data_IF_016174043636
#
_entry.id   IF_016174043636
#
_cell.length_a   1.000
_cell.length_b   1.000
_cell.length_c   1.000
_cell.angle_alpha   90.00
_cell.angle_beta   90.00
_cell.angle_gamma   90.00
#
_symmetry.space_group_name_H-M   'P 1'
#
loop_
_entity.id
_entity.type
_entity.pdbx_description
1 polymer ?
#
# COMPACT_ATOMS: atom_id res chain seq x y z
N UNK A 1 19.38 1.61 12.98
CA UNK A 1 18.63 0.40 13.50
C UNK A 1 18.37 -1.02 12.60
N UNK A 2 19.04 -1.52 13.18
CA UNK A 2 19.65 -3.20 12.58
C UNK A 2 18.66 -3.77 12.58
N UNK A 3 17.55 -5.09 11.50
CA UNK A 3 16.38 -5.60 11.57
C UNK A 3 17.56 -6.91 12.28
N UNK A 4 16.98 -7.35 13.47
CA UNK A 4 17.67 -8.79 13.68
C UNK A 4 16.73 -9.73 13.79
N UNK A 5 16.21 -10.60 12.65
CA UNK A 5 15.49 -11.92 13.19
C UNK A 5 14.56 -11.63 12.04
N UNK A 6 13.13 -12.76 12.04
CA UNK A 6 12.15 -12.87 11.55
C UNK A 6 11.05 -12.25 11.38
N UNK A 7 11.50 -11.07 12.59
CA UNK A 7 9.93 -10.23 12.70
C UNK A 7 10.22 -8.97 12.51
N UNK A 8 9.52 -8.46 11.78
CA UNK A 8 9.33 -7.05 11.06
C UNK A 8 8.55 -6.18 12.24
N UNK A 9 8.28 -6.53 13.43
CA UNK A 9 7.47 -5.80 14.11
C UNK A 9 8.51 -6.40 15.19
N UNK A 10 9.36 -4.71 16.10
CA UNK A 10 10.45 -4.79 17.12
C UNK A 10 9.58 -3.58 18.59
N UNK A 11 10.04 -4.61 19.07
CA UNK A 11 9.50 -3.78 20.62
C UNK A 11 10.37 -2.89 21.08
N UNK A 12 9.86 -1.68 21.42
CA UNK A 12 11.23 -0.57 21.44
C UNK A 12 11.45 -0.54 23.26
N UNK A 13 13.22 -0.47 23.13
CA UNK A 13 13.34 -0.58 24.33
C UNK A 13 12.94 1.22 25.43
N UNK A 14 13.16 1.21 26.31
CA UNK A 14 12.69 2.30 27.14
C UNK A 14 13.39 3.68 27.16
N UNK A 15 14.63 3.60 26.22
CA UNK A 15 15.07 4.83 26.34
C UNK A 15 15.13 5.42 25.01
N UNK A 16 14.19 4.19 23.62
CA UNK A 16 13.57 5.15 22.74
C UNK A 16 12.31 5.56 22.78
N UNK A 17 11.88 4.89 23.57
CA UNK A 17 10.40 5.17 24.12
C UNK A 17 10.02 6.90 24.95
N UNK A 18 11.40 6.60 25.53
CA UNK A 18 11.37 8.02 26.31
C UNK A 18 11.58 9.00 25.30
N UNK A 19 12.57 8.50 24.00
CA UNK A 19 12.91 9.39 23.03
C UNK A 19 11.78 10.39 22.47
N UNK A 20 10.98 8.97 22.15
CA UNK A 20 9.92 8.89 21.33
C UNK A 20 9.01 10.34 21.54
N UNK A 21 8.30 10.04 22.88
CA UNK A 21 7.62 10.94 24.06
C UNK A 21 8.35 12.15 24.08
N UNK A 22 9.59 12.49 24.10
CA UNK A 22 10.26 13.98 24.16
C UNK A 22 10.12 14.32 22.15
N UNK A 23 10.60 13.44 21.85
CA UNK A 23 10.72 13.77 20.36
C UNK A 23 8.48 15.02 20.15
N UNK A 24 7.48 13.66 20.65
CA UNK A 24 6.51 13.93 20.44
C UNK A 24 6.02 15.61 20.83
N UNK A 25 6.56 15.85 22.22
CA UNK A 25 6.28 17.30 22.71
C UNK A 25 6.70 17.83 22.05
N UNK A 26 7.78 18.04 21.74
CA UNK A 26 8.86 19.05 20.67
C UNK A 26 7.98 19.21 19.39
N UNK A 27 7.59 18.22 19.30
CA UNK A 27 7.53 18.62 17.15
C UNK A 27 5.57 18.73 17.38
N UNK A 28 5.18 18.15 17.92
CA UNK A 28 3.80 17.75 17.38
C UNK A 28 2.61 18.63 18.41
N UNK A 29 1.16 18.84 18.14
CA UNK A 29 0.27 19.01 19.10
C UNK A 29 0.18 18.93 20.09
N UNK A 30 -0.48 19.35 21.26
CA UNK A 30 -0.36 18.60 22.76
C UNK A 30 -1.41 17.94 23.11
N UNK A 31 -2.27 17.38 21.97
CA UNK A 31 -3.20 16.10 21.73
C UNK A 31 -2.17 14.98 21.22
N UNK A 32 -1.48 14.92 20.11
CA UNK A 32 -1.12 14.37 19.54
C UNK A 32 0.30 13.60 20.68
N UNK A 33 0.80 14.66 20.86
CA UNK A 33 1.63 14.34 22.20
C UNK A 33 1.03 13.61 23.27
N UNK A 34 -0.08 14.24 23.23
CA UNK A 34 -0.82 13.30 25.00
C UNK A 34 -0.80 11.65 24.40
N UNK A 35 -1.39 11.44 23.07
CA UNK A 35 -1.32 10.38 22.63
C UNK A 35 -0.48 9.52 22.60
N UNK A 36 0.96 9.55 22.97
CA UNK A 36 2.29 9.12 22.51
C UNK A 36 2.71 9.03 24.16
N UNK A 37 2.27 9.53 25.46
CA UNK A 37 2.24 9.46 26.47
C UNK A 37 1.82 8.63 26.91
N UNK A 38 0.56 8.51 26.87
CA UNK A 38 -0.81 7.55 26.68
C UNK A 38 -0.36 6.52 26.12
N UNK A 39 0.73 5.66 25.21
CA UNK A 39 0.67 4.74 24.72
C UNK A 39 2.05 3.96 25.70
N UNK A 40 2.18 3.11 26.19
CA UNK A 40 2.84 2.52 27.47
C UNK A 40 4.27 1.72 26.71
N UNK A 41 3.42 0.97 25.85
CA UNK A 41 4.72 0.24 24.98
C UNK A 41 4.42 0.65 23.59
N UNK A 42 4.53 1.35 22.97
CA UNK A 42 4.72 1.74 21.24
C UNK A 42 5.98 0.64 20.62
N UNK A 43 5.08 -0.24 19.30
CA UNK A 43 6.04 -1.07 18.86
C UNK A 43 6.38 -0.36 17.78
N UNK A 44 8.03 -1.20 17.27
CA UNK A 44 8.10 -0.46 15.23
C UNK A 44 8.06 -1.34 14.56
N UNK A 45 6.58 -0.88 13.57
CA UNK A 45 6.77 -1.72 12.14
C UNK A 45 7.71 -1.21 11.30
N UNK A 46 8.00 -2.35 10.97
CA UNK A 46 8.86 -1.69 8.78
C UNK A 46 7.96 -1.74 8.44
N UNK A 47 8.14 -0.92 7.13
CA UNK A 47 6.95 -0.92 6.46
C UNK A 47 7.48 -1.58 4.82
N UNK A 48 7.60 -2.67 4.10
CA UNK A 48 7.91 -2.83 2.94
C UNK A 48 6.77 -2.85 2.27
N UNK A 49 7.19 -2.82 0.85
CA UNK A 49 6.87 -2.91 -0.62
C UNK A 49 7.57 -3.69 -1.54
N UNK A 50 7.31 -3.59 -2.97
CA UNK A 50 7.92 -4.26 -4.18
C UNK A 50 7.56 -3.66 -5.07
N UNK A 51 8.76 -3.78 -6.14
CA UNK A 51 8.11 -3.21 -7.64
C UNK A 51 6.98 -3.77 -8.10
N UNK A 52 6.40 -3.52 -8.74
CA UNK A 52 5.25 -4.36 -9.88
C UNK A 52 5.54 -5.95 -10.05
N UNK A 53 5.21 -6.64 -10.32
CA UNK A 53 5.48 -7.81 -10.91
C UNK A 53 5.21 -7.41 -12.35
N UNK A 54 5.99 -8.24 -13.29
CA UNK A 54 5.52 -7.77 -14.81
C UNK A 54 4.78 -8.91 -15.36
N UNK A 55 3.76 -9.99 -14.69
CA UNK A 55 3.43 -11.22 -14.75
C UNK A 55 2.70 -11.24 -13.49
N UNK A 56 1.68 -12.22 -13.50
CA UNK A 56 0.15 -12.43 -12.71
C UNK A 56 0.06 -13.96 -12.26
N UNK A 57 0.48 -14.48 -13.61
CA UNK A 57 0.61 -15.93 -13.53
C UNK A 57 1.19 -16.99 -14.07
N UNK A 58 1.61 -18.37 -14.28
CA UNK A 58 2.88 -18.99 -14.71
C UNK A 58 1.76 -20.56 -14.90
N UNK A 59 2.02 -20.80 -16.10
CA UNK A 59 0.89 -22.15 -16.28
C UNK A 59 -0.44 -22.03 -15.40
N UNK A 60 -0.98 -22.75 -14.62
CA UNK A 60 -1.75 -23.21 -13.78
C UNK A 60 -1.57 -22.38 -12.50
N UNK A 61 -0.81 -21.92 -12.02
CA UNK A 61 -0.74 -21.36 -10.94
C UNK A 61 -0.98 -19.37 -11.14
N UNK A 62 -1.32 -19.23 -10.24
CA UNK A 62 -1.65 -17.49 -10.51
C UNK A 62 -1.39 -16.65 -9.18
N UNK A 63 -0.55 -15.55 -8.40
CA UNK A 63 -0.63 -14.82 -7.76
C UNK A 63 -2.36 -13.94 -7.88
N UNK A 64 -2.66 -13.93 -6.26
CA UNK A 64 -3.48 -12.87 -5.81
C UNK A 64 -2.86 -11.88 -4.65
N UNK A 65 -3.70 -10.92 -4.11
CA UNK A 65 -3.58 -10.18 -2.98
C UNK A 65 -2.30 -9.96 -2.49
N UNK A 66 -1.64 -9.65 -1.70
CA UNK A 66 -0.78 -9.12 -1.23
C UNK A 66 1.00 -10.06 -1.91
N UNK A 67 0.50 -11.23 -2.48
CA UNK A 67 1.44 -12.18 -3.21
C UNK A 67 2.09 -11.31 -4.59
N UNK A 68 0.52 -10.44 -5.01
CA UNK A 68 0.60 -10.19 -6.88
C UNK A 68 1.11 -8.78 -6.33
N UNK A 69 0.76 -8.31 -5.28
CA UNK A 69 0.62 -6.79 -4.94
C UNK A 69 1.47 -6.24 -3.51
N UNK A 70 2.60 -6.74 -3.47
CA UNK A 70 3.14 -5.74 -2.00
C UNK A 70 3.22 -4.78 -1.96
N UNK A 71 2.48 -3.93 -1.09
CA UNK A 71 2.05 -2.43 -1.45
C UNK A 71 2.37 -1.85 0.52
N UNK A 72 2.61 -0.64 0.24
CA UNK A 72 2.64 -0.09 1.94
C UNK A 72 1.28 0.18 2.47
N UNK A 73 0.83 0.69 3.26
CA UNK A 73 -0.46 0.56 3.75
C UNK A 73 -0.78 1.87 3.57
N UNK A 74 0.06 2.99 2.78
CA UNK A 74 -0.18 5.14 3.03
C UNK A 74 -2.04 4.85 2.21
N UNK A 75 -2.22 4.29 0.98
CA UNK A 75 -3.50 4.09 0.03
C UNK A 75 -4.97 3.50 0.66
N UNK A 76 -4.49 2.60 1.92
CA UNK A 76 -5.23 1.51 2.26
C UNK A 76 -6.46 0.76 1.58
N UNK A 77 -5.49 0.15 0.52
CA UNK A 77 -6.23 -0.28 -0.37
C UNK A 77 -5.83 -2.36 -1.34
N UNK A 78 -5.21 -2.50 0.39
CA UNK A 78 -4.85 -3.91 -0.16
C UNK A 78 -5.48 -5.01 0.06
N UNK A 79 -6.52 -4.96 0.92
CA UNK A 79 -8.12 -5.81 1.24
C UNK A 79 -8.56 -5.47 -0.12
N UNK A 80 -9.13 -4.37 -0.52
CA UNK A 80 -9.54 -4.04 -1.71
C UNK A 80 -8.85 -4.76 -2.92
N UNK A 81 -7.79 -4.50 -3.31
CA UNK A 81 -7.25 -5.03 -4.55
C UNK A 81 -7.49 -6.76 -4.39
N UNK A 82 -7.14 -7.03 -3.02
CA UNK A 82 -7.43 -8.22 -3.26
C UNK A 82 -8.68 -9.04 -3.49
N UNK A 83 -9.75 -8.34 -2.78
CA UNK A 83 -11.06 -9.16 -3.51
C UNK A 83 -11.42 -8.45 -4.59
N UNK A 84 -11.06 -7.51 -5.40
CA UNK A 84 -11.12 -7.47 -6.92
C UNK A 84 -10.27 -8.52 -7.88
N UNK A 85 -8.96 -9.00 -6.99
CA UNK A 85 -8.56 -9.60 -7.82
C UNK A 85 -8.76 -11.75 -8.06
N UNK A 86 -9.69 -11.87 -6.52
CA UNK A 86 -10.59 -12.38 -6.29
C UNK A 86 -11.96 -13.09 -7.47
N UNK A 87 -12.65 -11.80 -7.22
CA UNK A 87 -13.53 -11.45 -8.27
C UNK A 87 -13.57 -11.34 -9.86
N UNK A 88 -12.44 -10.80 -10.30
CA UNK A 88 -12.05 -10.96 -11.33
C UNK A 88 -11.85 -12.19 -11.92
N UNK A 89 -10.66 -13.41 -11.35
CA UNK A 89 -10.18 -14.31 -11.35
C UNK A 89 -11.53 -15.22 -11.57
N UNK A 90 -12.42 -15.16 -10.72
CA UNK A 90 -13.76 -15.88 -10.58
C UNK A 90 -14.61 -15.85 -11.81
N UNK A 91 -14.22 -14.40 -12.08
CA UNK A 91 -15.08 -14.47 -13.60
C UNK A 91 -14.85 -14.56 -15.03
N UNK A 92 -13.53 -14.53 -14.90
CA UNK A 92 -12.72 -15.33 -15.85
C UNK A 92 -12.44 -16.60 -16.30
N UNK A 93 -12.86 -17.18 -15.20
CA UNK A 93 -13.08 -18.81 -14.68
C UNK A 93 -14.19 -19.12 -15.01
N UNK A 94 -15.14 -18.68 -14.62
CA UNK A 94 -16.52 -18.76 -14.81
C UNK A 94 -16.86 -18.75 -16.43
N UNK A 95 -16.22 -17.42 -17.21
CA UNK A 95 -16.53 -16.96 -18.86
C UNK A 95 -16.06 -18.14 -19.55
N UNK A 96 -14.77 -18.48 -18.96
CA UNK A 96 -14.01 -19.65 -20.05
C UNK A 96 -14.19 -20.82 -20.06
N UNK A 97 -14.68 -21.71 -18.35
CA UNK A 97 -14.46 -22.62 -17.88
C UNK A 97 -13.12 -23.19 -17.79
N UNK A 98 -12.95 -24.44 -17.06
CA UNK A 98 -11.58 -25.19 -16.61
C UNK A 98 -10.86 -25.59 -18.07
N UNK A 99 -11.32 -25.88 -19.03
CA UNK A 99 -10.95 -26.33 -20.41
C UNK A 99 -10.21 -25.44 -21.06
N UNK A 100 -10.49 -24.01 -20.76
CA UNK A 100 -9.23 -22.88 -21.64
C UNK A 100 -8.39 -22.06 -20.69
N UNK A 101 -8.07 -22.82 -19.55
CA UNK A 101 -7.65 -21.87 -18.03
C UNK A 101 -6.93 -20.96 -18.52
N UNK A 102 -6.33 -21.50 -19.32
CA UNK A 102 -5.15 -20.05 -19.83
C UNK A 102 -5.33 -19.11 -20.63
N UNK A 103 -6.93 -18.82 -21.27
CA UNK A 103 -7.15 -17.36 -21.89
C UNK A 103 -7.75 -16.94 -20.62
N UNK A 104 -8.44 -17.82 -19.68
CA UNK A 104 -9.07 -17.65 -18.80
C UNK A 104 -7.89 -16.46 -17.56
N UNK A 105 -6.80 -17.18 -17.45
CA UNK A 105 -6.11 -16.15 -16.71
C UNK A 105 -4.87 -15.12 -17.72
N UNK A 106 -4.88 -15.36 -18.68
CA UNK A 106 -4.67 -14.04 -19.77
C UNK A 106 -5.45 -12.62 -19.34
N UNK A 107 -6.58 -13.11 -19.37
CA UNK A 107 -7.80 -12.45 -19.24
C UNK A 107 -7.80 -11.81 -18.16
N UNK A 108 -7.54 -12.76 -17.18
CA UNK A 108 -7.21 -11.95 -15.26
C UNK A 108 -6.34 -11.13 -15.40
N UNK A 109 -4.74 -11.70 -15.90
CA UNK A 109 -3.73 -10.38 -15.60
C UNK A 109 -3.98 -9.42 -16.78
N UNK A 110 -4.47 -9.59 -17.87
CA UNK A 110 -5.14 -8.38 -18.74
C UNK A 110 -5.76 -7.09 -17.78
N UNK A 111 -6.67 -7.50 -17.09
CA UNK A 111 -7.21 -6.78 -16.46
C UNK A 111 -6.88 -5.77 -14.83
N UNK A 112 -5.99 -6.98 -14.25
CA UNK A 112 -5.56 -6.42 -13.10
C UNK A 112 -4.16 -6.12 -12.91
N UNK A 113 -2.96 -6.68 -13.98
CA UNK A 113 -1.83 -6.28 -13.69
C UNK A 113 -1.53 -4.92 -14.10
N UNK A 114 -1.99 -4.22 -14.85
CA UNK A 114 -2.40 -2.18 -14.88
C UNK A 114 -2.47 -1.66 -13.67
N UNK A 115 -3.57 -2.16 -12.96
CA UNK A 115 -4.28 -1.61 -12.08
C UNK A 115 -3.55 -1.64 -10.72
N UNK A 116 -2.73 -2.78 -10.40
CA UNK A 116 -2.12 -3.12 -9.48
C UNK A 116 -0.78 -2.30 -9.45
N UNK A 117 0.01 -2.42 -10.74
CA UNK A 117 1.17 -1.68 -10.82
C UNK A 117 1.09 -0.21 -10.32
N UNK A 118 0.03 0.50 -11.04
CA UNK A 118 -0.28 1.82 -10.85
C UNK A 118 -0.81 1.88 -9.18
N UNK A 119 -1.25 1.35 -8.62
CA UNK A 119 -1.75 1.42 -6.80
C UNK A 119 -0.06 0.98 -6.30
N UNK A 120 0.24 0.35 -6.32
CA UNK A 120 1.66 -0.01 -5.32
C UNK A 120 2.34 1.23 -5.83
N UNK A 121 2.84 1.20 -7.04
CA UNK A 121 3.63 3.17 -7.20
C UNK A 121 3.13 3.94 -6.74
N UNK A 122 1.99 4.11 -7.11
CA UNK A 122 1.29 5.16 -6.00
C UNK A 122 1.02 5.27 -4.58
N UNK A 123 0.99 3.94 -4.53
CA UNK A 123 0.99 3.98 -2.36
C UNK A 123 2.28 3.87 -2.09
N UNK A 124 3.61 3.95 -2.77
CA UNK A 124 5.12 3.99 -2.29
C UNK A 124 4.85 5.28 -2.59
N UNK A 125 4.83 6.36 -3.19
CA UNK A 125 4.76 7.71 -3.63
C UNK A 125 4.55 8.22 -2.54
N UNK A 126 2.93 8.41 -2.09
CA UNK A 126 2.11 8.73 -0.91
C UNK A 126 3.02 8.49 -0.12
N UNK A 127 3.35 7.29 0.42
CA UNK A 127 3.95 6.47 1.49
C UNK A 127 5.31 7.48 1.78
N UNK A 128 6.31 8.01 0.63
CA UNK A 128 7.44 8.78 0.72
C UNK A 128 7.38 10.07 1.48
N UNK A 129 6.12 10.55 0.80
CA UNK A 129 5.45 12.10 1.07
C UNK A 129 5.02 12.28 2.65
N UNK A 130 4.33 11.12 3.33
CA UNK A 130 3.75 10.91 4.38
C UNK A 130 4.93 10.93 5.42
N UNK A 131 5.55 10.30 5.03
CA UNK A 131 6.68 9.92 5.84
C UNK A 131 8.00 11.16 5.77
N UNK A 132 7.84 12.62 4.98
CA UNK A 132 8.90 13.41 4.89
C UNK A 132 10.22 12.65 3.91
N UNK A 133 10.17 11.64 3.16
CA UNK A 133 11.07 10.76 2.44
C UNK A 133 11.09 11.25 1.38
N UNK A 134 12.69 11.44 0.69
CA UNK A 134 12.93 12.39 -0.28
C UNK A 134 12.07 12.19 -1.97
N UNK A 135 11.84 12.35 -2.94
CA UNK A 135 11.33 11.92 -4.27
C UNK A 135 12.67 12.57 -4.94
N UNK A 136 12.36 12.00 -6.31
CA UNK A 136 13.52 12.58 -7.17
C UNK A 136 12.97 14.26 -8.07
N UNK A 137 11.77 14.11 -7.63
CA UNK A 137 10.88 14.82 -8.76
C UNK A 137 10.33 15.87 -7.98
N UNK A 138 10.66 16.06 -6.59
CA UNK A 138 10.16 17.19 -5.93
C UNK A 138 10.82 17.30 -4.48
N UNK A 139 10.57 18.77 -4.25
CA UNK A 139 10.87 18.88 -2.36
C UNK A 139 10.90 17.94 -1.18
N UNK A 140 10.99 18.09 -0.30
CA UNK A 140 10.54 17.39 0.50
C UNK A 140 8.82 18.09 1.05
N UNK A 141 8.46 16.89 1.10
CA UNK A 141 6.74 17.60 1.62
C UNK A 141 6.53 18.95 2.83
N UNK A 142 6.28 19.83 2.87
CA UNK A 142 5.63 20.82 3.55
C UNK A 142 4.55 21.39 4.19
N UNK A 143 3.93 20.53 5.26
CA UNK A 143 2.50 21.15 5.73
C UNK A 143 2.17 22.18 5.93
N UNK A 144 2.97 23.34 5.68
CA UNK A 144 2.99 24.34 6.17
C UNK A 144 2.88 25.40 4.53
N UNK A 145 3.50 24.80 3.78
CA UNK A 145 3.73 25.48 2.72
C UNK A 145 2.70 24.51 1.26
N UNK A 146 1.63 23.24 1.50
CA UNK A 146 1.30 22.82 0.89
C UNK A 146 0.43 23.51 -0.03
N UNK A 147 0.73 23.00 -1.20
CA UNK A 147 0.04 23.58 -2.48
C UNK A 147 -1.49 22.70 -2.53
N UNK A 148 -2.65 23.18 -3.13
CA UNK A 148 -3.82 22.41 -3.58
C UNK A 148 -3.69 21.57 -3.99
N UNK A 149 -2.62 20.55 -5.00
CA UNK A 149 -1.92 19.92 -6.06
C UNK A 149 -1.63 19.14 -4.54
N UNK A 150 -0.61 19.68 -4.05
CA UNK A 150 0.18 18.40 -2.71
C UNK A 150 -1.07 18.05 -1.90
N UNK A 151 -2.19 18.63 -1.69
CA UNK A 151 -3.17 18.19 -0.92
C UNK A 151 -3.70 17.45 -1.64
N UNK A 152 -4.26 17.68 -2.93
CA UNK A 152 -5.45 15.99 -4.14
C UNK A 152 -3.98 14.88 -3.99
N UNK A 153 -3.10 14.84 -3.97
CA UNK A 153 -2.20 13.89 -4.58
C UNK A 153 -2.41 13.25 -3.18
N UNK A 154 -2.59 14.02 -1.82
CA UNK A 154 -2.96 12.60 -0.39
C UNK A 154 -4.34 12.68 -0.35
N UNK A 155 -5.13 12.66 -0.91
CA UNK A 155 -6.10 12.25 -0.93
C UNK A 155 -6.90 10.91 -1.56
N UNK A 156 -7.25 10.04 -0.89
CA UNK A 156 -7.66 8.61 -1.50
C UNK A 156 -8.10 8.94 -2.50
N UNK A 157 -9.40 9.43 -2.79
CA UNK A 157 -10.41 9.27 -3.90
C UNK A 157 -9.00 9.32 -5.11
N UNK A 158 -7.92 9.81 -4.93
CA UNK A 158 -7.29 10.22 -6.11
C UNK A 158 -6.16 9.20 -6.25
N UNK A 159 -5.83 7.91 -5.64
CA UNK A 159 -5.70 6.53 -6.32
C UNK A 159 -6.01 6.19 -7.08
N UNK A 160 -4.76 5.86 -8.27
CA UNK A 160 -5.04 5.37 -9.89
C UNK A 160 -6.27 4.02 -9.23
N UNK A 161 -7.23 4.47 -10.36
CA UNK A 161 -8.81 3.36 -10.51
C UNK A 161 -9.27 3.25 -8.66
N UNK A 162 -9.61 4.90 -8.34
CA UNK A 162 -10.13 4.23 -6.89
C UNK A 162 -11.78 4.00 -7.12
N UNK A 163 -12.55 4.43 -7.90
CA UNK A 163 -14.03 4.53 -8.02
C UNK A 163 -14.13 3.58 -9.63
N UNK A 164 -12.93 2.43 -10.08
CA UNK A 164 -12.90 1.62 -11.03
C UNK A 164 -13.45 0.58 -11.03
N UNK A 165 -14.59 0.36 -11.59
CA UNK A 165 -14.89 -1.18 -11.68
C UNK A 165 -14.41 -1.73 -12.84
N UNK A 166 -13.76 -3.08 -12.80
CA UNK A 166 -13.57 -3.93 -13.97
C UNK A 166 -14.81 -4.38 -15.28
N UNK A 167 -14.75 -4.04 -15.93
CA UNK A 167 -16.01 -4.58 -17.13
C UNK A 167 -16.14 -6.08 -16.92
N UNK A 168 -15.07 -6.96 -16.85
CA UNK A 168 -15.42 -8.07 -16.79
C UNK A 168 -16.17 -8.43 -15.34
N UNK A 169 -16.57 -7.96 -14.31
CA UNK A 169 -17.83 -8.06 -13.24
C UNK A 169 -19.32 -7.36 -13.77
N UNK A 170 -19.17 -7.02 -14.68
CA UNK A 170 -20.74 -7.02 -15.19
C UNK A 170 -20.94 -8.13 -16.53
N UNK A 171 -20.66 -8.96 -16.37
CA UNK A 171 -20.56 -9.83 -17.71
C UNK A 171 -20.93 -10.91 -16.92
#
# INVERSE_FOLDING_TARGET
MLFRGNSVTMKVNKDSIKKMKEDAESIWLPELAQLMKSTPEPFVNAIYDSDPLDQLFWDNVVLVGDAAHPTTPHCLRSTNMSILDAAVLGKCLEKRGSEDLKSALNEYQSVRLPVVAKQVLHARRVGRIKQGLSLPDREPFNAKKASVEDCCELQQKNVPFFSHIPDVLFK
#
